data_IF_330032043964
#
_entry.id   IF_330032043964
#
_cell.length_a   1.000
_cell.length_b   1.000
_cell.length_c   1.000
_cell.angle_alpha   90.00
_cell.angle_beta   90.00
_cell.angle_gamma   90.00
#
_symmetry.space_group_name_H-M   'P 1'
#
loop_
_entity.id
_entity.type
_entity.pdbx_description
1 polymer ?
#
# COMPACT_ATOMS: atom_id res chain seq x y z
N UNK A 1 19.76 -21.30 -24.86
CA UNK A 1 18.96 -22.32 -25.23
C UNK A 1 17.22 -22.46 -24.40
N UNK A 2 17.41 -21.79 -23.05
CA UNK A 2 15.95 -21.50 -22.61
C UNK A 2 15.47 -20.20 -23.15
N UNK A 3 16.19 -19.04 -23.83
CA UNK A 3 15.54 -18.32 -24.58
C UNK A 3 14.68 -18.73 -26.01
N UNK A 4 15.26 -19.85 -26.54
CA UNK A 4 14.78 -20.28 -27.50
C UNK A 4 13.10 -21.13 -26.78
N UNK A 5 13.42 -21.56 -25.95
CA UNK A 5 12.10 -22.53 -25.54
C UNK A 5 11.18 -21.11 -24.99
N UNK A 6 11.45 -20.17 -24.67
CA UNK A 6 10.47 -19.63 -23.92
C UNK A 6 9.95 -18.48 -25.29
N UNK A 7 10.58 -18.09 -26.23
CA UNK A 7 10.43 -17.38 -27.83
C UNK A 7 9.32 -18.77 -28.16
N UNK A 8 9.41 -19.84 -28.65
CA UNK A 8 8.56 -21.16 -28.37
C UNK A 8 7.02 -21.42 -28.20
N UNK A 9 7.51 -21.10 -26.52
CA UNK A 9 5.97 -20.58 -26.23
C UNK A 9 5.50 -19.58 -26.23
N UNK A 10 5.85 -18.53 -26.59
CA UNK A 10 5.10 -17.36 -26.27
C UNK A 10 4.62 -17.35 -28.13
N UNK A 11 5.19 -18.22 -28.94
CA UNK A 11 4.50 -18.08 -30.37
C UNK A 11 3.57 -19.25 -30.20
N UNK A 12 3.86 -20.46 -29.23
CA UNK A 12 3.01 -21.33 -29.57
C UNK A 12 1.13 -21.18 -28.30
N UNK A 13 2.17 -20.10 -27.70
CA UNK A 13 0.70 -19.25 -26.85
C UNK A 13 -0.25 -18.34 -27.62
N UNK A 14 0.53 -17.47 -28.44
CA UNK A 14 -0.12 -16.27 -28.94
C UNK A 14 -0.95 -17.05 -30.31
N UNK A 15 -0.08 -17.92 -31.00
CA UNK A 15 -1.14 -18.81 -32.02
C UNK A 15 -2.55 -19.61 -31.72
N UNK A 16 -2.59 -19.62 -30.48
CA UNK A 16 -3.78 -20.49 -30.03
C UNK A 16 -5.02 -20.20 -30.57
N UNK A 17 -5.93 -21.43 -31.11
CA UNK A 17 -6.92 -20.94 -31.47
C UNK A 17 -8.44 -20.62 -30.43
N UNK A 18 -7.78 -20.98 -29.33
CA UNK A 18 -8.92 -20.66 -28.02
C UNK A 18 -8.46 -19.26 -27.43
N UNK A 19 -7.51 -18.80 -27.44
CA UNK A 19 -6.68 -17.50 -27.37
C UNK A 19 -7.60 -16.79 -27.80
N UNK A 20 -9.33 -15.68 -27.61
CA UNK A 20 -9.45 -14.79 -28.37
C UNK A 20 -8.82 -13.49 -28.06
N UNK A 21 -7.76 -13.36 -28.41
CA UNK A 21 -7.01 -12.42 -28.25
C UNK A 21 -7.34 -11.22 -29.75
N UNK A 22 -7.83 -11.59 -30.36
CA UNK A 22 -8.54 -11.76 -31.98
C UNK A 22 -9.36 -10.78 -31.75
N UNK A 23 -9.41 -9.46 -32.15
CA UNK A 23 -10.85 -8.62 -32.25
C UNK A 23 -11.27 -8.72 -33.79
N UNK A 24 -11.09 -9.97 -34.39
CA UNK A 24 -11.97 -10.17 -35.86
C UNK A 24 -11.82 -11.57 -36.14
N UNK A 25 -12.72 -12.46 -36.51
CA UNK A 25 -13.04 -13.54 -37.00
C UNK A 25 -11.66 -14.20 -38.49
N UNK A 26 -10.87 -12.53 -39.25
CA UNK A 26 -9.75 -12.79 -40.05
C UNK A 26 -8.83 -13.55 -39.55
N UNK A 27 -8.42 -13.53 -38.41
CA UNK A 27 -7.56 -13.95 -37.47
C UNK A 27 -7.56 -15.59 -37.36
N UNK A 28 -8.73 -16.64 -37.58
CA UNK A 28 -9.03 -17.56 -37.64
C UNK A 28 -8.97 -18.33 -38.99
N UNK A 29 -8.99 -17.58 -39.92
CA UNK A 29 -8.54 -17.95 -41.19
C UNK A 29 -7.41 -17.48 -41.81
N UNK A 30 -6.81 -16.65 -41.20
CA UNK A 30 -5.05 -16.67 -41.57
C UNK A 30 -4.65 -17.78 -40.66
N UNK A 31 -4.89 -17.99 -39.98
CA UNK A 31 -3.56 -19.13 -39.28
C UNK A 31 -3.05 -20.05 -40.06
N UNK A 32 -4.05 -20.64 -40.61
CA UNK A 32 -3.74 -21.78 -41.78
C UNK A 32 -2.75 -21.64 -42.82
N UNK A 33 -2.77 -20.16 -43.36
CA UNK A 33 -2.07 -19.90 -44.16
C UNK A 33 -0.83 -19.78 -43.28
N UNK A 34 -0.49 -19.41 -42.05
CA UNK A 34 0.92 -19.30 -41.20
C UNK A 34 1.28 -20.64 -41.26
N UNK A 35 0.66 -21.64 -41.06
CA UNK A 35 1.30 -22.82 -41.13
C UNK A 35 2.51 -23.39 -42.40
N UNK A 36 2.36 -23.19 -43.76
CA UNK A 36 3.56 -23.44 -44.35
C UNK A 36 4.76 -22.88 -43.97
N UNK A 37 4.54 -21.87 -43.41
CA UNK A 37 6.10 -20.75 -42.66
C UNK A 37 6.35 -20.96 -41.60
N UNK A 38 5.84 -22.05 -41.00
CA UNK A 38 6.39 -22.45 -39.11
C UNK A 38 7.87 -23.03 -39.17
N UNK A 39 8.13 -23.60 -40.66
CA UNK A 39 9.80 -23.75 -40.53
C UNK A 39 10.63 -22.64 -40.50
N UNK A 40 9.97 -21.67 -41.12
CA UNK A 40 10.81 -19.60 -41.34
C UNK A 40 10.49 -19.68 -40.15
N UNK A 41 10.01 -19.31 -39.42
CA UNK A 41 9.67 -19.07 -37.62
C UNK A 41 10.43 -19.62 -36.91
N UNK A 42 10.40 -21.23 -37.37
CA UNK A 42 11.97 -21.55 -36.03
C UNK A 42 12.77 -20.94 -36.58
N UNK A 43 13.34 -21.09 -37.85
CA UNK A 43 14.74 -20.76 -38.10
C UNK A 43 14.61 -19.59 -37.53
N UNK A 44 13.55 -18.45 -37.69
CA UNK A 44 13.94 -16.94 -37.01
C UNK A 44 13.92 -16.59 -35.95
N UNK A 45 13.21 -17.92 -34.64
CA UNK A 45 13.00 -17.68 -33.52
C UNK A 45 14.58 -19.04 -33.16
N UNK A 46 15.53 -19.27 -33.73
CA UNK A 46 16.27 -19.62 -33.21
C UNK A 46 17.34 -18.53 -33.44
N UNK A 47 17.53 -17.53 -34.93
CA UNK A 47 18.19 -16.86 -35.02
C UNK A 47 18.21 -15.86 -34.02
N UNK A 48 16.79 -15.70 -34.03
CA UNK A 48 16.78 -14.31 -32.52
C UNK A 48 16.86 -14.65 -31.33
N UNK A 49 17.36 -15.94 -30.94
CA UNK A 49 17.78 -16.52 -29.35
C UNK A 49 18.92 -16.32 -30.03
N UNK A 50 20.00 -16.63 -31.05
CA UNK A 50 21.25 -16.46 -30.89
C UNK A 50 21.48 -14.77 -30.79
N UNK A 51 20.72 -14.05 -31.11
CA UNK A 51 21.00 -12.80 -31.28
C UNK A 51 20.50 -11.94 -30.26
N UNK A 52 19.89 -12.59 -29.21
CA UNK A 52 18.92 -12.03 -28.10
C UNK A 52 17.52 -10.51 -28.55
N UNK A 53 17.35 -11.25 -30.14
CA UNK A 53 16.07 -9.98 -30.34
C UNK A 53 14.52 -10.21 -29.83
N UNK A 54 13.90 -9.46 -30.00
CA UNK A 54 12.49 -9.82 -29.70
C UNK A 54 11.93 -10.15 -30.71
N UNK A 55 10.94 -11.37 -30.60
CA UNK A 55 9.83 -11.21 -32.07
C UNK A 55 8.74 -10.80 -31.31
N UNK A 56 8.22 -10.04 -32.86
CA UNK A 56 6.94 -9.03 -33.28
C UNK A 56 6.27 -9.57 -34.16
N UNK A 57 4.57 -9.70 -33.50
CA UNK A 57 3.95 -10.19 -34.45
C UNK A 57 3.63 -9.07 -35.33
N UNK A 58 3.86 -9.29 -36.76
CA UNK A 58 3.54 -8.42 -38.06
C UNK A 58 2.04 -8.17 -38.01
N UNK A 59 1.40 -7.14 -37.87
CA UNK A 59 0.41 -6.40 -37.70
C UNK A 59 -0.79 -7.42 -36.66
N UNK A 60 -0.21 -7.82 -35.61
CA UNK A 60 -0.74 -8.80 -34.97
C UNK A 60 -1.61 -10.43 -35.15
N UNK A 61 -0.61 -10.72 -36.24
CA UNK A 61 -0.89 -11.48 -37.52
C UNK A 61 -0.10 -13.13 -36.60
N UNK A 62 -0.11 -14.04 -37.16
CA UNK A 62 0.52 -15.49 -37.00
C UNK A 62 1.77 -15.80 -37.48
N UNK A 63 2.45 -14.46 -38.25
CA UNK A 63 3.76 -13.97 -38.67
C UNK A 63 4.38 -13.75 -37.74
N UNK A 64 5.50 -14.11 -37.34
CA UNK A 64 6.47 -13.32 -36.29
C UNK A 64 7.80 -12.42 -37.92
N UNK A 65 8.21 -11.25 -37.17
CA UNK A 65 9.34 -10.70 -37.58
C UNK A 65 9.88 -10.71 -35.92
N UNK A 66 11.67 -11.11 -36.39
CA UNK A 66 12.88 -10.28 -35.34
C UNK A 66 12.69 -8.57 -35.95
N UNK A 67 13.03 -7.87 -34.55
CA UNK A 67 12.78 -6.65 -34.21
C UNK A 67 14.56 -6.56 -34.07
N UNK A 68 15.32 -5.27 -34.13
CA UNK A 68 16.02 -5.28 -33.39
C UNK A 68 16.81 -5.27 -32.27
N UNK A 69 17.67 -5.57 -31.69
CA UNK A 69 18.29 -6.02 -30.20
C UNK A 69 18.25 -4.36 -29.31
N UNK A 70 17.73 -4.73 -28.47
CA UNK A 70 17.06 -3.90 -27.13
C UNK A 70 18.18 -4.41 -26.19
N UNK A 71 18.41 -3.21 -25.70
CA UNK A 71 19.30 -3.71 -24.08
C UNK A 71 18.12 -3.77 -23.07
N UNK A 72 18.59 -4.61 -22.14
CA UNK A 72 17.53 -4.77 -21.45
C UNK A 72 17.10 -3.69 -20.41
N UNK A 73 17.69 -2.40 -20.13
CA UNK A 73 16.89 -1.61 -19.57
C UNK A 73 16.21 -0.74 -20.87
N UNK A 74 14.52 -0.73 -20.26
CA UNK A 74 13.82 0.40 -21.44
C UNK A 74 14.26 1.38 -21.04
N UNK A 75 14.38 2.11 -22.40
CA UNK A 75 14.41 3.69 -23.06
C UNK A 75 13.16 4.07 -22.20
N UNK A 76 13.20 4.90 -21.16
CA UNK A 76 12.35 5.53 -20.58
C UNK A 76 12.69 7.08 -21.18
N UNK A 77 11.24 7.52 -22.05
CA UNK A 77 10.98 8.93 -22.36
C UNK A 77 10.79 9.73 -21.14
N UNK A 78 11.85 10.88 -20.76
CA UNK A 78 12.13 11.90 -19.22
C UNK A 78 10.95 12.60 -19.61
N UNK A 79 9.87 11.66 -18.60
CA UNK A 79 9.04 12.21 -17.87
C UNK A 79 9.36 13.10 -16.67
N UNK A 80 9.62 14.11 -16.68
CA UNK A 80 9.96 15.22 -15.88
C UNK A 80 8.78 15.23 -14.68
N UNK A 81 8.75 14.21 -13.90
CA UNK A 81 7.77 14.13 -13.20
C UNK A 81 8.21 15.20 -11.79
N UNK A 82 8.29 16.24 -11.97
CA UNK A 82 8.54 17.62 -10.99
C UNK A 82 7.44 17.04 -9.80
N UNK A 83 8.33 16.60 -8.44
CA UNK A 83 7.84 16.63 -7.17
C UNK A 83 6.87 17.52 -6.86
N UNK A 84 6.28 17.67 -6.23
CA UNK A 84 5.31 18.93 -6.18
C UNK A 84 5.76 19.33 -4.65
N UNK A 85 6.98 19.95 -4.67
CA UNK A 85 7.36 20.40 -3.48
C UNK A 85 6.37 21.15 -3.06
N UNK A 86 5.27 21.24 -1.16
CA UNK A 86 4.39 22.02 -0.84
C UNK A 86 5.33 23.08 -0.39
N UNK A 87 7.03 23.20 0.03
CA UNK A 87 7.58 24.25 -0.10
C UNK A 87 7.54 25.63 -0.65
N UNK A 88 7.21 24.95 -2.07
CA UNK A 88 7.26 26.43 -3.30
C UNK A 88 5.60 26.49 -3.97
N UNK A 89 4.66 25.70 -3.69
CA UNK A 89 2.94 25.73 -4.14
C UNK A 89 2.92 27.11 -3.28
N UNK A 90 1.73 28.02 -4.61
CA UNK A 90 0.99 29.20 -3.52
C UNK A 90 0.40 28.60 -2.61
N UNK A 91 -0.52 29.30 -1.94
CA UNK A 91 -0.93 28.84 -0.67
C UNK A 91 -2.57 28.14 -1.36
N UNK A 92 -2.95 29.43 -2.52
CA UNK A 92 -4.07 29.52 -3.51
C UNK A 92 -4.15 28.40 -4.01
N UNK A 93 -3.11 28.01 -4.52
CA UNK A 93 -3.02 26.30 -5.20
C UNK A 93 -3.83 24.93 -4.37
N UNK A 94 -3.55 25.50 -3.09
CA UNK A 94 -3.26 24.05 -2.02
C UNK A 94 -5.01 24.44 -2.05
N UNK A 95 -6.06 25.38 -1.92
CA UNK A 95 -7.03 25.97 -1.12
C UNK A 95 -8.10 25.65 -2.39
N UNK A 96 -7.81 26.07 -3.92
CA UNK A 96 -8.55 25.07 -5.21
C UNK A 96 -8.33 24.05 -5.11
N UNK A 97 -7.21 23.29 -4.74
CA UNK A 97 -7.69 22.09 -4.73
C UNK A 97 -7.90 20.95 -3.83
N UNK A 98 -9.34 20.77 -3.40
CA UNK A 98 -9.99 19.18 -3.07
C UNK A 98 -11.19 19.49 -2.94
N UNK A 99 -12.54 18.86 -2.87
CA UNK A 99 -12.19 17.10 -2.81
C UNK A 99 -11.82 16.21 -4.07
N UNK A 100 -11.15 15.68 -4.49
CA UNK A 100 -11.11 14.51 -5.66
C UNK A 100 -9.94 14.79 -7.12
N UNK A 101 -8.70 15.68 -5.90
CA UNK A 101 -7.23 15.69 -7.07
C UNK A 101 -6.34 15.31 -6.40
N UNK A 102 -5.98 13.62 -7.11
CA UNK A 102 -6.15 13.18 -7.83
C UNK A 102 -5.54 11.43 -7.52
N UNK A 103 -6.37 10.73 -7.76
CA UNK A 103 -5.74 9.18 -7.37
C UNK A 103 -4.83 8.73 -8.39
N UNK A 104 -4.24 9.69 -8.92
CA UNK A 104 -3.15 9.99 -9.80
C UNK A 104 -1.53 10.08 -9.15
N UNK A 105 -2.09 11.15 -8.27
CA UNK A 105 -1.11 11.40 -7.47
C UNK A 105 -0.52 10.08 -6.06
N UNK A 106 -1.72 10.08 -5.35
CA UNK A 106 -1.58 9.14 -4.46
C UNK A 106 -1.30 8.05 -4.68
N UNK A 107 -1.50 7.26 -6.37
CA UNK A 107 -0.42 6.24 -6.96
C UNK A 107 0.69 6.64 -7.02
N UNK A 108 0.62 7.78 -7.56
CA UNK A 108 2.59 8.50 -7.52
C UNK A 108 3.71 8.49 -6.42
N UNK A 109 2.78 8.68 -5.07
CA UNK A 109 3.51 8.56 -3.61
C UNK A 109 3.36 7.46 -3.31
N UNK A 110 2.48 6.42 -3.65
CA UNK A 110 2.46 4.89 -3.57
C UNK A 110 3.45 4.15 -3.92
N UNK A 111 3.75 4.60 -5.44
CA UNK A 111 4.77 3.94 -6.02
C UNK A 111 5.95 4.21 -5.70
N UNK A 112 6.26 5.57 -5.29
CA UNK A 112 7.45 6.12 -4.63
C UNK A 112 8.03 5.06 -3.38
N UNK A 113 7.36 5.48 -2.18
CA UNK A 113 7.31 4.34 -1.64
C UNK A 113 7.53 2.87 -1.23
N UNK A 114 7.17 2.23 -2.62
CA UNK A 114 7.40 0.73 -3.04
C UNK A 114 8.18 0.76 -3.62
N UNK A 115 9.01 1.51 -4.26
CA UNK A 115 10.33 1.81 -4.96
C UNK A 115 11.55 2.11 -3.62
N UNK A 116 11.30 2.57 -2.69
CA UNK A 116 12.39 2.97 -1.89
C UNK A 116 11.93 1.44 -0.84
N UNK A 117 10.90 0.94 -0.72
CA UNK A 117 10.87 -0.53 0.00
C UNK A 117 11.52 -1.44 -0.82
N UNK A 118 11.33 -1.34 -2.16
CA UNK A 118 12.31 -2.35 -2.69
C UNK A 118 13.45 -1.73 -3.33
N UNK A 119 13.99 -0.84 -2.81
CA UNK A 119 15.45 -0.44 -2.92
C UNK A 119 16.46 -1.28 -1.45
N UNK A 120 15.70 -0.89 -0.26
CA UNK A 120 15.93 -1.80 1.12
C UNK A 120 16.18 -3.20 1.22
N UNK A 121 14.57 -3.85 0.35
CA UNK A 121 14.72 -5.47 0.51
C UNK A 121 14.86 -6.15 -0.48
N UNK A 122 14.51 -5.64 -1.71
CA UNK A 122 14.47 -6.32 -3.00
C UNK A 122 15.45 -7.54 -2.83
N UNK A 123 16.84 -7.29 -3.09
CA UNK A 123 18.41 -7.64 -2.91
C UNK A 123 18.21 -9.43 -1.84
N UNK A 124 17.64 -8.48 -0.83
CA UNK A 124 17.67 -9.81 0.58
C UNK A 124 16.50 -10.92 -0.17
N UNK A 125 15.27 -10.36 -0.33
CA UNK A 125 14.23 -11.40 -0.87
C UNK A 125 14.13 -12.09 -2.13
N UNK A 126 15.11 -11.36 -3.03
CA UNK A 126 16.20 -12.40 -4.14
C UNK A 126 16.20 -13.50 -3.64
N UNK A 127 17.40 -13.10 -3.06
CA UNK A 127 18.16 -14.48 -1.89
C UNK A 127 17.45 -15.59 -1.39
N UNK A 128 16.70 -14.88 -0.60
CA UNK A 128 15.95 -16.05 -0.09
C UNK A 128 14.80 -16.64 -0.92
N UNK A 129 14.55 -16.41 -2.26
CA UNK A 129 13.51 -16.95 -3.02
C UNK A 129 12.41 -16.59 -2.91
N UNK A 130 12.49 -15.50 -2.52
CA UNK A 130 10.68 -15.39 -2.20
C UNK A 130 10.17 -14.78 -3.31
N UNK A 131 10.74 -14.70 -4.65
CA UNK A 131 10.45 -13.93 -5.90
C UNK A 131 10.32 -15.46 -7.06
N UNK A 132 10.92 -16.49 -6.63
CA UNK A 132 10.66 -17.73 -7.24
C UNK A 132 12.23 -17.54 -7.72
N UNK A 133 12.53 -17.94 -9.33
CA UNK A 133 13.12 -17.85 -10.09
C UNK A 133 13.42 -16.54 -10.20
N UNK A 134 14.80 -16.07 -10.69
CA UNK A 134 14.73 -14.69 -11.31
C UNK A 134 16.17 -15.02 -12.48
N UNK A 135 16.30 -13.91 -13.03
CA UNK A 135 17.45 -14.11 -14.07
C UNK A 135 17.08 -12.50 -14.24
N UNK A 136 18.64 -12.08 -15.05
CA UNK A 136 18.54 -10.75 -15.52
C UNK A 136 17.65 -10.31 -16.53
N UNK A 137 16.97 -9.65 -16.28
CA UNK A 137 15.73 -9.16 -17.71
C UNK A 137 14.72 -9.52 -17.39
N UNK A 138 14.40 -10.35 -16.36
CA UNK A 138 12.81 -10.64 -15.96
C UNK A 138 11.72 -9.96 -15.39
N UNK A 139 10.39 -9.67 -16.00
CA UNK A 139 9.85 -8.55 -15.17
C UNK A 139 8.40 -9.50 -14.59
N UNK A 140 8.26 -8.90 -13.39
CA UNK A 140 7.49 -9.18 -12.72
C UNK A 140 5.97 -8.31 -12.64
N UNK A 141 5.23 -9.05 -12.20
CA UNK A 141 4.13 -7.97 -12.14
C UNK A 141 3.79 -8.00 -10.63
N UNK A 142 3.34 -7.35 -9.80
CA UNK A 142 3.15 -7.39 -8.10
C UNK A 142 1.94 -6.85 -8.57
N UNK A 143 0.39 -7.88 -7.81
CA UNK A 143 -1.26 -6.96 -8.36
C UNK A 143 -1.56 -7.55 -6.92
N UNK A 144 -2.09 -6.10 -6.12
CA UNK A 144 -3.32 -5.76 -5.61
C UNK A 144 -4.14 -5.46 -5.68
N UNK A 145 -5.45 -5.66 -4.69
CA UNK A 145 -7.02 -5.71 -4.98
C UNK A 145 -6.96 -3.99 -5.65
N UNK A 146 -6.33 -3.09 -5.94
CA UNK A 146 -6.50 -1.94 -6.02
C UNK A 146 -5.49 -1.70 -7.41
N UNK A 147 -4.13 -2.02 -6.97
CA UNK A 147 -2.72 -1.57 -7.05
C UNK A 147 -2.33 -2.68 -8.22
N UNK A 148 -1.54 -2.29 -9.21
CA UNK A 148 -0.54 -2.83 -9.73
C UNK A 148 0.67 -2.25 -10.58
N UNK A 149 1.66 -2.91 -10.23
CA UNK A 149 3.13 -2.41 -10.47
C UNK A 149 4.24 -3.60 -11.38
N UNK A 150 4.40 -3.13 -12.27
CA UNK A 150 5.21 -4.07 -13.35
C UNK A 150 6.75 -3.62 -12.34
N UNK A 151 7.96 -4.70 -12.36
CA UNK A 151 9.58 -4.85 -11.66
C UNK A 151 10.00 -5.15 -12.68
N UNK A 152 10.87 -4.73 -13.31
CA UNK A 152 11.85 -5.43 -13.84
C UNK A 152 12.91 -5.28 -13.35
N UNK A 153 14.24 -6.43 -13.44
CA UNK A 153 15.14 -6.74 -12.95
C UNK A 153 16.31 -6.49 -14.09
N UNK A 154 16.81 -5.26 -13.95
CA UNK A 154 17.70 -4.80 -15.28
C UNK A 154 19.33 -5.43 -15.46
N UNK A 155 19.61 -5.62 -13.66
CA UNK A 155 21.14 -6.37 -13.29
C UNK A 155 21.28 -6.69 -11.75
N UNK A 156 21.71 -7.98 -12.15
CA UNK A 156 21.52 -8.56 -10.46
C UNK A 156 22.88 -8.92 -10.55
N UNK A 157 23.82 -8.61 -9.51
CA UNK A 157 25.43 -9.17 -9.40
C UNK A 157 26.08 -8.55 -7.64
N UNK A 158 26.82 -9.45 -7.00
CA UNK A 158 27.70 -8.86 -5.69
C UNK A 158 26.62 -8.39 -4.94
N UNK A 159 25.94 -8.94 -4.34
CA UNK A 159 24.61 -8.40 -3.47
C UNK A 159 23.90 -6.92 -3.96
N UNK A 160 23.84 -6.38 -5.01
CA UNK A 160 23.25 -5.47 -5.58
C UNK A 160 22.34 -6.30 -6.70
N UNK A 161 20.89 -4.91 -6.67
CA UNK A 161 19.94 -5.35 -7.62
C UNK A 161 19.28 -3.92 -8.35
N UNK A 162 19.68 -4.19 -9.22
CA UNK A 162 19.06 -2.48 -9.97
C UNK A 162 18.18 -2.95 -10.72
N UNK A 163 16.84 -2.45 -10.73
CA UNK A 163 14.99 -2.80 -11.11
C UNK A 163 14.66 -1.34 -11.71
N UNK A 164 13.80 -1.55 -12.71
CA UNK A 164 13.12 -0.40 -13.10
C UNK A 164 11.20 -0.86 -12.27
N UNK A 165 10.93 0.05 -11.98
CA UNK A 165 9.53 0.12 -11.21
C UNK A 165 8.25 0.92 -11.99
N UNK A 166 7.19 0.15 -12.90
CA UNK A 166 6.00 1.04 -13.50
C UNK A 166 4.87 0.74 -12.99
N UNK A 167 4.23 1.78 -12.30
CA UNK A 167 3.26 1.70 -12.13
C UNK A 167 1.80 1.67 -13.60
N UNK A 168 0.45 0.88 -13.89
CA UNK A 168 0.18 -0.25 -14.31
C UNK A 168 -1.53 1.03 -14.13
N UNK A 169 -1.70 2.09 -13.54
CA UNK A 169 -3.17 1.93 -13.24
C UNK A 169 -3.58 3.56 -14.14
N UNK A 170 -2.31 3.80 -15.05
CA UNK A 170 -2.53 5.35 -15.81
C UNK A 170 -3.77 4.95 -16.78
N UNK A 171 -5.13 5.75 -16.28
CA UNK A 171 -6.25 5.82 -17.13
C UNK A 171 -6.03 6.84 -18.47
N UNK A 172 -5.82 6.01 -19.40
CA UNK A 172 -5.66 6.69 -20.28
C UNK A 172 -5.81 6.16 -22.00
N UNK A 173 -6.16 4.57 -21.94
CA UNK A 173 -6.47 4.04 -23.28
C UNK A 173 -7.51 2.69 -22.60
N UNK A 174 -8.51 2.43 -23.59
CA UNK A 174 -9.24 0.79 -23.52
C UNK A 174 -8.32 0.09 -23.54
N UNK A 175 -7.39 0.55 -24.31
CA UNK A 175 -6.33 -1.13 -24.49
C UNK A 175 -5.68 -1.42 -22.58
N UNK A 176 -5.52 -0.04 -22.19
CA UNK A 176 -4.97 -0.06 -21.26
C UNK A 176 -5.34 -1.01 -19.73
N UNK A 177 -6.98 -0.03 -20.18
CA UNK A 177 -7.95 -0.64 -18.98
C UNK A 177 -8.20 -2.65 -19.29
N UNK A 178 -8.21 -3.04 -20.43
CA UNK A 178 -8.34 -4.15 -20.77
C UNK A 178 -7.32 -4.63 -20.00
N UNK A 179 -5.52 -4.10 -20.65
CA UNK A 179 -4.66 -5.32 -19.89
C UNK A 179 -4.19 -5.16 -18.25
N UNK A 180 -4.46 -3.96 -17.92
CA UNK A 180 -5.27 -3.94 -16.04
C UNK A 180 -6.10 -4.95 -15.49
N UNK A 181 -7.31 -5.45 -16.26
CA UNK A 181 -8.67 -6.05 -16.09
C UNK A 181 -7.80 -7.37 -16.21
N UNK A 182 -6.95 -7.90 -17.68
CA UNK A 182 -7.02 -9.39 -17.95
C UNK A 182 -5.29 -9.64 -16.83
N UNK A 183 -4.58 -8.62 -16.31
CA UNK A 183 -3.99 -9.23 -14.93
C UNK A 183 -4.49 -9.56 -13.69
N UNK A 184 -5.59 -8.65 -13.25
CA UNK A 184 -6.00 -8.53 -12.12
C UNK A 184 -7.60 -10.57 -11.99
N UNK A 185 -7.59 -10.46 -12.84
CA UNK A 185 -8.57 -11.52 -13.09
C UNK A 185 -8.12 -12.78 -12.83
N UNK A 186 -8.37 -13.50 -11.76
CA UNK A 186 -8.01 -14.24 -10.87
C UNK A 186 -7.20 -15.58 -11.77
N UNK A 187 -6.67 -16.48 -11.78
CA UNK A 187 -6.40 -17.87 -12.16
C UNK A 187 -7.32 -18.63 -11.90
N UNK A 188 -7.65 -18.91 -10.85
CA UNK A 188 -8.58 -19.33 -10.22
C UNK A 188 -10.37 -19.66 -10.52
N UNK A 189 -10.72 -18.43 -11.52
CA UNK A 189 -11.85 -18.84 -12.49
C UNK A 189 -12.12 -20.30 -13.15
N UNK A 190 -12.70 -21.00 -12.56
CA UNK A 190 -12.74 -22.16 -13.05
C UNK A 190 -14.23 -22.01 -14.28
N UNK A 191 -14.12 -21.37 -15.40
CA UNK A 191 -15.10 -21.46 -16.13
C UNK A 191 -15.46 -23.09 -16.77
N UNK A 192 -16.13 -23.76 -16.20
CA UNK A 192 -16.80 -24.86 -16.76
C UNK A 192 -16.90 -24.91 -18.32
N UNK A 193 -16.38 -26.32 -18.63
CA UNK A 193 -16.55 -26.63 -19.56
C UNK A 193 -17.99 -26.74 -20.06
N UNK A 194 -18.44 -26.10 -21.05
CA UNK A 194 -19.84 -27.31 -21.43
C UNK A 194 -20.51 -27.61 -20.50
N UNK A 195 -21.44 -27.23 -19.39
CA UNK A 195 -22.12 -28.16 -18.68
C UNK A 195 -22.25 -29.21 -18.00
N UNK A 196 -20.48 -29.59 -18.07
CA UNK A 196 -20.16 -29.96 -16.61
C UNK A 196 -19.25 -29.74 -15.63
N UNK A 197 -19.22 -30.10 -14.51
CA UNK A 197 -17.55 -29.53 -13.68
C UNK A 197 -17.55 -30.80 -12.67
N UNK A 198 -16.16 -31.23 -14.04
CA UNK A 198 -15.43 -32.74 -13.44
C UNK A 198 -15.04 -32.08 -12.08
N UNK A 199 -15.38 -32.74 -10.80
CA UNK A 199 -14.69 -32.35 -9.55
C UNK A 199 -12.87 -32.46 -9.53
N UNK A 200 -12.11 -32.00 -9.23
CA UNK A 200 -10.84 -32.08 -8.74
C UNK A 200 -10.59 -33.08 -7.54
N UNK A 201 -9.11 -33.48 -7.98
CA UNK A 201 -8.58 -33.99 -6.38
C UNK A 201 -8.05 -32.57 -5.37
N UNK A 202 -8.51 -33.06 -4.03
CA UNK A 202 -7.99 -31.69 -3.05
C UNK A 202 -6.64 -31.29 -3.37
N UNK A 203 -6.05 -30.20 -4.03
CA UNK A 203 -4.81 -29.64 -3.59
C UNK A 203 -3.86 -29.92 -5.71
N UNK A 204 -4.83 -30.43 -6.53
CA UNK A 204 -4.49 -30.07 -7.66
C UNK A 204 -5.85 -29.71 -7.93
N UNK A 205 -4.96 -28.51 -9.87
CA UNK A 205 -5.80 -27.86 -10.38
C UNK A 205 -6.63 -28.83 -10.93
N UNK A 206 -8.00 -28.06 -11.43
CA UNK A 206 -8.90 -28.85 -12.39
C UNK A 206 -8.06 -29.06 -13.64
N UNK A 207 -8.63 -29.81 -14.59
CA UNK A 207 -8.62 -30.31 -16.04
C UNK A 207 -8.29 -29.22 -16.88
N UNK A 208 -9.47 -27.87 -16.50
CA UNK A 208 -9.46 -26.97 -17.48
C UNK A 208 -8.67 -25.49 -16.90
N UNK A 209 -8.41 -25.81 -15.40
CA UNK A 209 -6.78 -24.86 -14.98
C UNK A 209 -5.65 -25.26 -15.24
N UNK A 210 -5.70 -25.75 -15.11
CA UNK A 210 -4.59 -26.82 -15.94
C UNK A 210 -4.16 -26.48 -17.42
N UNK A 211 -4.87 -26.98 -18.24
CA UNK A 211 -5.03 -26.47 -19.41
C UNK A 211 -5.06 -25.20 -19.78
N UNK A 212 -6.09 -24.07 -19.25
CA UNK A 212 -5.62 -22.35 -19.06
C UNK A 212 -4.25 -21.85 -18.78
N UNK A 213 -3.56 -22.59 -17.37
CA UNK A 213 -2.24 -22.32 -17.16
C UNK A 213 -1.41 -22.64 -17.96
N UNK A 214 -1.50 -23.75 -18.69
CA UNK A 214 -0.35 -24.26 -19.53
C UNK A 214 -0.03 -23.15 -20.83
N UNK A 215 -1.32 -22.46 -20.95
CA UNK A 215 -1.69 -21.61 -21.97
C UNK A 215 -1.62 -19.94 -22.05
N UNK A 216 -1.12 -20.00 -20.75
CA UNK A 216 -1.03 -17.73 -20.17
C UNK A 216 0.85 -17.85 -20.58
N UNK A 217 0.87 -16.72 -20.83
CA UNK A 217 2.22 -16.27 -21.10
C UNK A 217 3.13 -15.55 -20.10
N UNK A 218 2.33 -16.21 -18.70
CA UNK A 218 2.63 -15.36 -17.58
C UNK A 218 2.71 -16.28 -16.57
N UNK A 219 3.44 -16.46 -15.55
CA UNK A 219 3.17 -17.35 -14.18
C UNK A 219 2.77 -17.03 -12.68
N UNK A 220 2.88 -17.52 -11.96
CA UNK A 220 2.04 -16.94 -10.86
C UNK A 220 3.40 -17.36 -10.13
N UNK A 221 4.47 -16.28 -9.42
CA UNK A 221 5.73 -16.83 -8.97
C UNK A 221 5.66 -16.86 -7.55
N UNK A 222 4.69 -16.25 -7.08
CA UNK A 222 4.20 -16.50 -5.13
C UNK A 222 2.81 -15.35 -5.54
N UNK A 223 1.77 -16.37 -4.30
CA UNK A 223 0.50 -16.09 -3.94
C UNK A 223 1.02 -14.74 -2.79
N UNK A 224 1.72 -14.45 -2.04
CA UNK A 224 1.83 -13.65 -1.24
C UNK A 224 3.37 -13.21 -0.79
N UNK A 225 3.29 -11.66 -1.14
CA UNK A 225 4.49 -10.84 -0.76
C UNK A 225 4.09 -9.85 -0.27
N UNK A 226 4.56 -10.12 0.72
CA UNK A 226 4.47 -8.50 2.15
C UNK A 226 5.87 -8.11 2.02
N UNK A 227 5.19 -6.27 1.54
CA UNK A 227 6.63 -5.63 1.80
C UNK A 227 5.72 -4.93 2.81
N UNK A 228 6.75 -3.63 3.41
CA UNK A 228 6.87 -2.97 4.45
C UNK A 228 6.03 -1.24 3.62
N UNK A 229 5.02 -1.30 3.35
CA UNK A 229 4.54 0.09 2.03
C UNK A 229 4.19 1.17 3.04
N UNK A 230 4.23 1.00 3.88
CA UNK A 230 3.66 2.05 4.81
C UNK A 230 3.70 2.33 6.62
N UNK A 231 4.18 2.96 7.34
CA UNK A 231 4.52 3.44 8.29
C UNK A 231 3.93 4.58 9.14
N UNK A 232 2.54 4.63 10.20
CA UNK A 232 2.17 5.25 9.79
C UNK A 232 2.97 6.82 10.86
N UNK A 233 4.33 6.30 11.23
CA UNK A 233 5.01 6.73 12.15
C UNK A 233 6.05 8.04 11.12
N UNK A 234 6.40 7.63 9.85
CA UNK A 234 6.83 8.21 8.34
C UNK A 234 6.08 9.35 7.87
N UNK A 235 4.39 9.17 7.94
CA UNK A 235 4.13 10.48 7.04
C UNK A 235 3.58 10.97 8.30
N UNK A 236 3.30 12.36 8.12
CA UNK A 236 2.64 13.81 9.23
C UNK A 236 1.43 13.08 9.44
N UNK A 237 0.89 12.64 11.02
CA UNK A 237 -0.63 12.87 10.68
C UNK A 237 -1.61 13.67 10.03
N UNK A 238 -1.29 14.84 10.08
CA UNK A 238 -1.96 16.05 9.41
C UNK A 238 -2.29 15.87 8.30
N UNK A 239 -1.67 14.97 7.20
CA UNK A 239 -1.99 14.57 5.97
C UNK A 239 -2.84 13.84 5.91
N UNK A 240 -2.80 12.65 6.21
CA UNK A 240 -3.80 11.52 6.64
C UNK A 240 -4.80 12.13 7.20
N UNK A 241 -5.26 12.74 7.89
CA UNK A 241 -6.40 13.58 8.64
C UNK A 241 -7.04 14.55 8.27
N UNK A 242 -7.02 14.80 7.26
CA UNK A 242 -7.50 16.28 6.73
C UNK A 242 -9.08 16.57 6.81
N UNK A 243 -9.75 15.58 7.34
CA UNK A 243 -11.26 15.72 8.08
C UNK A 243 -10.92 16.27 9.31
N UNK A 244 -11.53 17.20 9.89
CA UNK A 244 -11.29 17.46 11.25
C UNK A 244 -11.71 16.46 12.16
N UNK A 245 -12.98 16.17 11.60
CA UNK A 245 -14.37 15.20 12.27
C UNK A 245 -12.88 13.74 12.28
N UNK A 246 -12.25 13.11 11.82
CA UNK A 246 -11.54 12.28 12.08
C UNK A 246 -10.63 12.44 13.43
N UNK A 247 -9.65 13.62 13.10
CA UNK A 247 -8.76 13.89 13.98
C UNK A 247 -9.57 14.48 15.23
N UNK A 248 -10.84 14.88 15.79
CA UNK A 248 -11.09 15.05 16.59
C UNK A 248 -11.83 13.24 17.48
N UNK A 249 -11.98 12.53 16.20
CA UNK A 249 -12.54 11.08 16.86
C UNK A 249 -10.85 10.16 17.38
N UNK A 250 -10.34 10.48 16.71
CA UNK A 250 -9.08 10.29 17.56
C UNK A 250 -8.63 10.48 18.35
N UNK A 251 -8.09 11.97 18.70
CA UNK A 251 -7.69 12.58 20.23
C UNK A 251 -9.30 12.08 21.28
N UNK A 252 -10.21 11.83 21.33
CA UNK A 252 -10.99 11.64 21.79
C UNK A 252 -10.81 9.98 22.21
N UNK A 253 -10.46 9.01 21.36
CA UNK A 253 -10.53 7.80 21.51
C UNK A 253 -9.06 7.36 22.61
N UNK A 254 -8.11 8.38 22.16
CA UNK A 254 -6.62 8.00 22.75
C UNK A 254 -7.00 8.75 24.13
N UNK A 255 -7.49 9.78 24.28
CA UNK A 255 -7.55 10.09 25.93
C UNK A 255 -8.59 9.11 26.41
N UNK A 256 -9.65 8.61 26.00
CA UNK A 256 -10.67 7.31 26.52
C UNK A 256 -9.75 6.02 27.04
N UNK A 257 -8.72 5.91 25.81
CA UNK A 257 -7.65 4.57 26.38
C UNK A 257 -6.94 4.85 27.12
N UNK A 258 -5.92 5.68 27.13
CA UNK A 258 -5.28 6.32 28.54
C UNK A 258 -6.09 6.04 29.59
N UNK A 259 -7.49 6.84 29.90
CA UNK A 259 -8.01 6.65 31.30
C UNK A 259 -8.49 4.92 31.09
N UNK A 260 -8.74 4.15 30.08
CA UNK A 260 -9.16 3.29 30.34
C UNK A 260 -7.80 1.99 30.94
N UNK A 261 -6.37 2.12 30.42
CA UNK A 261 -5.32 1.48 30.52
C UNK A 261 -4.90 1.81 32.16
N UNK A 262 -5.47 3.29 32.26
CA UNK A 262 -4.31 3.59 33.79
C UNK A 262 -5.55 3.15 34.94
N UNK A 263 -7.08 3.06 34.82
CA UNK A 263 -7.80 2.74 36.01
C UNK A 263 -7.40 0.81 35.99
N UNK A 264 -7.45 0.33 34.82
CA UNK A 264 -6.71 -1.02 34.85
C UNK A 264 -5.61 -1.63 35.28
N UNK A 265 -4.65 -0.65 35.49
CA UNK A 265 -3.54 -0.49 35.70
C UNK A 265 -3.35 -1.54 37.16
N UNK A 266 -2.68 -2.63 37.42
CA UNK A 266 -2.31 -3.09 39.07
C UNK A 266 -1.38 -1.73 39.70
N UNK A 267 -1.01 -1.24 39.27
CA UNK A 267 -0.33 0.13 39.61
C UNK A 267 -0.91 0.96 40.34
N UNK A 268 -2.44 1.29 39.81
CA UNK A 268 -3.18 1.89 39.91
C UNK A 268 -3.01 2.96 41.40
N UNK A 269 -3.15 2.02 42.65
CA UNK A 269 -3.34 2.35 43.75
C UNK A 269 -1.88 2.87 44.37
N UNK A 270 -1.03 1.96 43.67
CA UNK A 270 0.65 2.87 44.46
C UNK A 270 0.64 4.21 43.69
N UNK A 271 0.39 4.15 42.60
CA UNK A 271 -0.03 6.23 41.36
C UNK A 271 -0.67 6.69 42.05
N UNK A 272 -1.83 6.73 42.82
CA UNK A 272 -3.14 7.27 43.49
C UNK A 272 -2.69 7.91 44.65
N UNK A 273 -1.66 6.96 45.60
CA UNK A 273 -1.24 7.37 46.90
C UNK A 273 0.22 7.80 47.10
N UNK A 274 1.31 7.97 45.64
CA UNK A 274 2.48 8.65 45.99
C UNK A 274 1.98 10.13 46.19
N UNK A 275 2.46 10.68 47.08
CA UNK A 275 2.60 11.87 47.62
C UNK A 275 3.89 12.57 46.26
N UNK A 276 5.02 12.33 46.13
CA UNK A 276 5.72 13.17 44.77
C UNK A 276 4.76 13.25 43.54
N UNK A 277 4.04 12.21 43.22
CA UNK A 277 2.98 12.47 42.02
C UNK A 277 1.72 13.42 42.12
N UNK A 278 1.37 13.73 43.55
CA UNK A 278 0.21 14.94 44.35
C UNK A 278 0.77 15.66 44.22
N UNK A 279 2.11 15.90 44.53
CA UNK A 279 2.66 17.62 44.84
C UNK A 279 3.02 18.13 43.29
N UNK A 280 3.17 17.02 42.53
CA UNK A 280 3.57 17.77 41.14
C UNK A 280 2.17 17.74 40.45
N UNK A 281 1.18 17.25 40.62
CA UNK A 281 -0.27 17.50 40.06
C UNK A 281 -0.93 19.07 40.97
N UNK A 282 -0.33 18.85 42.35
CA UNK A 282 -1.33 20.12 43.11
C UNK A 282 -1.84 21.08 42.28
N UNK A 283 -0.95 21.67 41.70
CA UNK A 283 -1.56 23.16 40.61
C UNK A 283 -2.22 23.05 39.57
N UNK A 284 -2.61 21.73 39.19
CA UNK A 284 -4.03 21.15 37.94
C UNK A 284 -4.94 20.82 38.84
N UNK A 285 -5.15 21.44 40.60
CA UNK A 285 -6.23 21.33 41.27
C UNK A 285 -7.02 22.93 41.40
N UNK A 286 -6.11 23.62 40.89
CA UNK A 286 -6.58 25.05 41.34
C UNK A 286 -7.41 25.32 40.08
N UNK A 287 -8.37 25.99 40.29
CA UNK A 287 -9.82 26.53 39.48
C UNK A 287 -9.04 27.17 38.49
N UNK A 288 -7.78 28.45 38.56
CA UNK A 288 -7.32 29.09 38.11
C UNK A 288 -6.35 28.41 36.51
N UNK A 289 -6.03 27.33 36.98
CA UNK A 289 -4.80 26.59 36.38
C UNK A 289 -5.83 25.98 34.92
N UNK A 290 -4.99 26.36 33.85
CA UNK A 290 -5.02 25.67 32.32
C UNK A 290 -3.86 25.52 32.34
N UNK A 291 -3.50 24.34 31.05
CA UNK A 291 -3.12 23.92 30.32
C UNK A 291 -2.46 24.79 29.14
N UNK A 292 -2.32 25.24 28.99
CA UNK A 292 -2.16 26.47 27.57
C UNK A 292 -1.06 26.03 26.47
N UNK A 293 -0.76 24.59 26.28
CA UNK A 293 0.33 24.47 25.28
C UNK A 293 -0.35 24.29 23.87
N UNK A 294 0.50 24.87 23.12
CA UNK A 294 0.12 25.31 21.83
C UNK A 294 -0.61 23.44 21.00
N UNK A 295 0.02 22.62 21.62
CA UNK A 295 -0.57 21.34 21.19
C UNK A 295 -1.89 21.17 21.13
N UNK A 296 -2.68 22.08 22.16
CA UNK A 296 -4.24 21.94 22.19
C UNK A 296 -4.69 22.59 21.09
N UNK A 297 -6.32 22.37 20.68
CA UNK A 297 -7.03 22.90 19.50
C UNK A 297 -8.28 23.06 20.15
N UNK A 298 -9.21 23.70 20.00
CA UNK A 298 -10.56 23.74 19.81
C UNK A 298 -11.25 23.44 18.80
N UNK A 299 -10.37 23.07 17.86
CA UNK A 299 -11.38 22.36 16.74
C UNK A 299 -11.22 20.90 17.15
N UNK A 300 -10.18 20.55 17.74
CA UNK A 300 -10.01 19.05 17.77
C UNK A 300 -10.24 18.32 19.11
N UNK A 301 -10.19 19.05 20.21
CA UNK A 301 -9.77 18.92 22.08
C UNK A 301 -11.49 19.30 22.52
N UNK A 302 -12.12 17.86 22.97
CA UNK A 302 -13.75 18.35 22.88
C UNK A 302 -13.65 19.38 24.36
N UNK A 303 -12.56 19.14 25.97
CA UNK A 303 -11.95 19.59 26.44
C UNK A 303 -11.33 20.90 26.61
N UNK A 304 -11.17 21.77 25.24
CA UNK A 304 -10.90 22.70 25.38
C UNK A 304 -11.61 23.86 25.77
N UNK A 305 -11.22 24.82 26.94
CA UNK A 305 -11.70 25.64 27.18
C UNK A 305 -11.29 27.11 26.84
N UNK A 306 -12.37 27.83 26.07
CA UNK A 306 -12.35 29.39 25.63
C UNK A 306 -11.96 29.91 25.82
N UNK A 307 -12.08 29.96 27.33
CA UNK A 307 -12.09 31.32 28.50
C UNK A 307 -10.83 31.56 29.22
N UNK A 308 -10.08 30.15 28.97
CA UNK A 308 -8.88 30.12 29.92
C UNK A 308 -7.92 29.65 28.74
N UNK A 309 -8.08 29.38 27.84
CA UNK A 309 -7.65 29.46 26.23
C UNK A 309 -6.56 28.08 26.52
N UNK A 310 -6.64 26.97 26.94
CA UNK A 310 -6.44 25.71 27.06
C UNK A 310 -7.26 24.52 27.04
N UNK A 311 -6.52 23.91 28.06
CA UNK A 311 -7.39 22.92 28.96
C UNK A 311 -7.35 22.55 29.93
N UNK A 312 -8.72 22.93 30.56
CA UNK A 312 -8.59 23.33 32.38
C UNK A 312 -9.11 21.63 32.82
N UNK A 313 -8.93 21.50 34.80
CA UNK A 313 -9.51 20.29 35.24
C UNK A 313 -11.15 20.05 35.02
N UNK A 314 -11.97 21.46 35.46
CA UNK A 314 -13.07 21.55 34.91
C UNK A 314 -13.54 21.66 33.47
N UNK A 315 -12.66 21.80 32.40
CA UNK A 315 -13.26 21.52 30.73
C UNK A 315 -13.13 19.76 30.67
N UNK A 316 -12.04 19.14 31.21
CA UNK A 316 -12.36 17.92 30.97
C UNK A 316 -12.86 16.99 31.78
N UNK A 317 -13.14 17.39 33.56
CA UNK A 317 -14.28 16.75 33.97
C UNK A 317 -15.39 16.40 33.29
N UNK A 318 -16.19 17.41 32.63
CA UNK A 318 -17.24 18.16 31.28
C UNK A 318 -17.48 16.94 30.69
N UNK A 319 -16.38 16.90 29.88
CA UNK A 319 -16.40 15.51 28.77
C UNK A 319 -15.87 14.30 29.27
N UNK A 320 -14.98 13.83 30.29
CA UNK A 320 -14.95 12.77 30.84
C UNK A 320 -14.37 12.28 31.73
N UNK A 321 -15.49 12.70 32.81
CA UNK A 321 -15.66 11.98 34.12
C UNK A 321 -16.31 11.29 34.24
N UNK A 322 -17.60 11.07 33.12
CA UNK A 322 -18.43 9.94 32.97
C UNK A 322 -18.00 8.66 32.73
N UNK A 323 -17.03 9.05 31.99
CA UNK A 323 -16.02 7.71 31.41
C UNK A 323 -15.26 7.07 32.38
N UNK A 324 -14.41 7.81 32.96
CA UNK A 324 -13.80 7.66 34.51
C UNK A 324 -14.40 7.34 35.35
N UNK A 325 -15.59 7.50 35.70
CA UNK A 325 -16.64 6.86 36.48
C UNK A 325 -16.98 5.33 36.07
N UNK A 326 -17.31 5.17 34.69
CA UNK A 326 -17.87 3.73 34.61
C UNK A 326 -16.34 3.00 34.79
N UNK A 327 -15.12 3.56 34.24
CA UNK A 327 -14.47 3.04 34.23
C UNK A 327 -14.04 2.36 35.36
N UNK A 328 -13.75 3.16 36.77
CA UNK A 328 -13.52 2.65 37.83
C UNK A 328 -14.74 1.89 38.09
N UNK A 329 -15.92 1.88 38.15
CA UNK A 329 -16.77 1.09 38.83
C UNK A 329 -16.93 -0.49 37.95
N UNK A 330 -16.06 -0.53 37.16
CA UNK A 330 -15.67 -1.79 36.43
C UNK A 330 -14.88 -2.72 36.91
N UNK A 331 -13.65 -1.73 38.10
CA UNK A 331 -12.55 -2.25 38.72
C UNK A 331 -13.21 -2.67 40.12
N UNK A 332 -12.45 -4.45 40.27
CA UNK A 332 -12.29 -5.26 41.30
C UNK A 332 -12.74 -4.62 42.79
N UNK A 333 -11.43 -4.11 42.69
CA UNK A 333 -11.11 -2.77 44.04
C UNK A 333 -11.72 -1.33 44.04
N UNK A 334 -12.38 -0.35 44.96
CA UNK A 334 -13.07 0.36 44.63
C UNK A 334 -11.60 1.64 44.80
N UNK A 335 -11.98 2.77 44.35
CA UNK A 335 -11.53 3.60 44.06
C UNK A 335 -11.97 5.39 43.77
N UNK A 336 -12.18 6.04 44.66
CA UNK A 336 -13.11 7.43 44.73
C UNK A 336 -12.48 8.38 43.15
N UNK A 337 -13.66 8.27 42.79
CA UNK A 337 -14.02 8.79 41.04
C UNK A 337 -14.57 10.07 41.05
N UNK A 338 -14.76 10.88 42.00
CA UNK A 338 -15.62 12.11 42.66
C UNK A 338 -14.21 13.33 41.54
N UNK A 339 -15.34 14.23 41.25
CA UNK A 339 -14.30 15.64 40.35
C UNK A 339 -13.36 16.07 41.40
N UNK A 340 -12.97 15.99 42.31
CA UNK A 340 -11.88 16.06 43.20
C UNK A 340 -11.29 15.29 43.71
N UNK A 341 -11.52 13.70 42.95
CA UNK A 341 -10.01 12.53 43.72
C UNK A 341 -8.97 12.67 42.84
N UNK A 342 -8.11 12.32 43.38
CA UNK A 342 -6.81 12.38 43.25
C UNK A 342 -7.06 11.18 41.55
N UNK A 343 -7.65 10.40 41.62
CA UNK A 343 -7.64 9.29 40.43
C UNK A 343 -8.36 10.65 39.25
N UNK A 344 -9.05 11.30 39.37
CA UNK A 344 -9.26 12.39 38.05
C UNK A 344 -7.96 13.11 37.57
N UNK A 345 -7.47 13.95 38.97
CA UNK A 345 -5.99 14.36 38.31
C UNK A 345 -5.42 14.19 37.91
N UNK A 346 -4.84 12.77 38.25
CA UNK A 346 -3.88 12.03 37.54
C UNK A 346 -4.19 11.49 36.70
N UNK A 347 -5.79 10.73 35.62
CA UNK A 347 -5.98 10.65 34.75
C UNK A 347 -6.13 12.00 34.02
N UNK A 348 -6.15 13.06 34.54
CA UNK A 348 -5.83 14.55 33.66
C UNK A 348 -4.56 14.71 33.34
N UNK A 349 -3.29 14.40 34.37
CA UNK A 349 -2.18 15.04 34.04
C UNK A 349 -1.42 13.99 33.04
N UNK A 350 -2.07 12.74 33.03
CA UNK A 350 -1.92 11.96 31.48
C UNK A 350 -1.77 11.96 30.25
N UNK A 351 -3.55 12.44 30.49
CA UNK A 351 -4.28 12.77 28.98
C UNK A 351 -3.05 13.77 28.58
N UNK A 352 -2.96 15.00 29.25
CA UNK A 352 -2.30 16.46 28.79
C UNK A 352 -0.87 15.90 28.20
N UNK A 353 0.39 14.69 28.80
CA UNK A 353 1.19 13.86 28.95
C UNK A 353 1.27 13.49 27.57
N UNK A 354 -0.24 12.52 27.00
CA UNK A 354 0.16 11.58 26.25
C UNK A 354 -0.50 12.38 25.04
N UNK A 355 -1.03 13.40 25.56
CA UNK A 355 -1.56 14.54 23.82
C UNK A 355 -0.09 15.01 23.65
N UNK A 356 0.50 15.79 24.64
CA UNK A 356 1.97 16.46 24.04
C UNK A 356 2.83 15.20 23.39
N UNK A 357 2.65 13.83 23.85
CA UNK A 357 3.52 12.52 23.22
C UNK A 357 3.07 12.78 21.87
N UNK A 358 2.16 12.73 21.61
CA UNK A 358 0.92 12.10 20.36
C UNK A 358 1.42 13.89 19.72
N UNK A 359 1.45 15.32 19.70
CA UNK A 359 1.32 16.46 19.10
C UNK A 359 2.98 16.22 18.87
N UNK A 360 4.08 15.76 19.83
CA UNK A 360 5.46 15.97 19.21
C UNK A 360 5.79 14.95 17.96
N UNK A 361 5.09 13.58 17.76
CA UNK A 361 5.31 12.65 16.93
C UNK A 361 4.76 13.39 15.66
N UNK A 362 3.62 14.53 15.84
CA UNK A 362 2.70 14.94 13.81
C UNK A 362 3.74 15.84 13.88
N UNK A 363 4.74 16.55 14.63
CA UNK A 363 5.35 17.46 14.35
C UNK A 363 6.79 17.43 13.84
N UNK A 364 7.13 16.34 14.28
CA UNK A 364 9.01 15.79 14.11
C UNK A 364 9.39 15.91 13.09
N UNK A 365 8.78 16.34 12.12
CA UNK A 365 9.66 16.53 10.64
C UNK A 365 9.63 17.72 10.40
N UNK A 366 9.64 18.74 10.76
CA UNK A 366 10.10 20.33 10.45
C UNK A 366 11.14 20.89 11.03
N UNK A 367 11.74 19.83 11.76
CA UNK A 367 13.05 20.34 12.38
C UNK A 367 14.40 19.35 12.19
N UNK A 368 14.21 19.10 10.57
CA UNK A 368 15.35 18.29 10.33
C UNK A 368 15.92 18.89 8.97
#
# INVERSE_FOLDING_TARGET
LWDLLYKLRFVLTYIAPWQITWGSAFHAFAQPFAVPHSAMLFVQAVLSALVSTPLNPLLGSAVFITSYARPVKFWERDYNTKRVDHSNTRLVTQLDRNPGADDNNLNSIFYEHLTRSLQHSLCGDLLLGRWGNHAMGDCFILASDYLNALVHLIEIGNGIVTFQLRGLEFRGTYCQQREVEAITEGVEEDEGCCCCEPGHLPHMLSFNAAFGQRWLAWEVAATKYVLEGYSISDNNAASMLQVFDLRKILITYYVKSIIYYVIRSPKLEEWVNNEAIQEVLRPCSNPTYADSDPTFNHNIDEDYDHRMQGVSLASFCSVYLNWIQYCASRRDKPVESDRNSHLVTLCFGLCILGRRALGTASHSMSAR
#
